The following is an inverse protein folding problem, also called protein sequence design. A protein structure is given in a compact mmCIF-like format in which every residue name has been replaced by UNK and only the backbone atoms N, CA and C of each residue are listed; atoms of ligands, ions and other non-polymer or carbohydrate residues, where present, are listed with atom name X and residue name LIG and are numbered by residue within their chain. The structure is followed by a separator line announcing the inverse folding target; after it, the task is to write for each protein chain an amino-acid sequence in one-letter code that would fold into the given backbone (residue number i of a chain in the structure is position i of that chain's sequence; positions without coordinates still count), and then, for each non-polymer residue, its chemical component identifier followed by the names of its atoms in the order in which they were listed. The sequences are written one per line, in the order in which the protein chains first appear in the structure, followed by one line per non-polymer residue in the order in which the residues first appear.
data_IF_674902098091
#
_entry.id   IF_674902098091
#
_cell.length_a   1.000
_cell.length_b   1.000
_cell.length_c   1.000
_cell.angle_alpha   90.00
_cell.angle_beta   90.00
_cell.angle_gamma   90.00
#
_symmetry.space_group_name_H-M   'P 1'
#
loop_
_entity.id
_entity.type
_entity.pdbx_description
1 polymer ?
#
# COMPACT_ATOMS: atom_id res chain seq x y z
N UNK A 1 1.65 1.99 33.22
CA UNK A 1 2.57 1.61 31.59
C UNK A 1 3.46 2.54 31.67
N UNK A 2 4.72 1.61 31.01
CA UNK A 2 6.03 1.85 30.70
C UNK A 2 6.64 1.94 29.62
N UNK A 3 7.24 2.83 28.90
CA UNK A 3 7.53 3.08 27.24
C UNK A 3 7.96 2.06 26.73
N UNK A 4 9.25 1.36 27.59
CA UNK A 4 9.66 0.09 27.21
C UNK A 4 8.62 -1.13 26.88
N UNK A 5 7.55 -1.04 27.73
CA UNK A 5 6.21 -2.22 27.65
C UNK A 5 6.05 -2.04 26.32
N UNK A 6 5.42 -0.84 25.97
CA UNK A 6 5.19 -0.63 24.45
C UNK A 6 6.46 -0.55 23.25
N UNK A 7 6.90 -0.78 23.64
CA UNK A 7 8.21 -1.42 22.55
C UNK A 7 8.72 -2.88 22.38
N UNK A 8 7.98 -3.33 23.59
CA UNK A 8 8.51 -4.64 23.61
C UNK A 8 7.69 -5.48 22.86
N UNK A 9 6.01 -4.87 23.54
CA UNK A 9 4.65 -5.37 22.03
C UNK A 9 5.02 -5.10 21.14
N UNK A 10 5.32 -3.93 20.43
CA UNK A 10 5.86 -3.71 19.10
C UNK A 10 6.75 -4.79 18.67
N UNK A 11 8.24 -5.00 19.30
CA UNK A 11 8.48 -6.23 18.75
C UNK A 11 8.23 -7.35 18.53
N UNK A 12 7.24 -7.91 19.53
CA UNK A 12 7.16 -9.33 19.36
C UNK A 12 5.78 -9.40 18.56
N UNK A 13 5.25 -8.38 18.37
CA UNK A 13 4.15 -8.01 16.76
C UNK A 13 4.75 -7.80 14.82
N UNK A 14 6.48 -7.59 14.95
CA UNK A 14 7.20 -7.35 14.28
C UNK A 14 7.95 -8.69 13.95
N UNK A 15 8.43 -9.48 15.27
CA UNK A 15 8.93 -10.16 14.29
C UNK A 15 8.05 -11.63 14.72
N UNK A 16 7.03 -11.55 15.38
CA UNK A 16 5.99 -12.53 15.82
C UNK A 16 6.45 -13.69 16.42
N UNK A 17 7.62 -13.62 17.40
CA UNK A 17 8.08 -14.37 18.41
C UNK A 17 8.81 -13.58 19.63
N UNK A 18 8.36 -13.66 21.12
CA UNK A 18 9.16 -13.38 22.09
C UNK A 18 10.52 -13.54 22.13
N UNK A 19 11.43 -14.57 21.45
CA UNK A 19 12.63 -14.87 21.56
C UNK A 19 13.32 -13.94 20.66
N UNK A 20 13.03 -13.83 19.13
CA UNK A 20 13.25 -13.02 18.34
C UNK A 20 13.42 -11.56 18.93
N UNK A 21 12.09 -10.55 19.51
CA UNK A 21 11.61 -9.67 19.74
C UNK A 21 12.61 -9.35 21.10
N UNK A 22 13.12 -10.63 21.85
CA UNK A 22 14.02 -9.84 23.24
C UNK A 22 15.65 -9.84 22.26
N UNK A 23 16.05 -10.50 21.36
CA UNK A 23 17.01 -10.00 21.09
C UNK A 23 17.31 -8.76 20.21
N UNK A 24 16.16 -8.42 19.52
CA UNK A 24 16.02 -7.03 18.59
C UNK A 24 16.08 -6.19 19.74
N UNK A 25 15.80 -6.31 20.78
CA UNK A 25 15.63 -5.01 21.97
C UNK A 25 16.53 -5.52 23.27
N UNK A 26 17.85 -6.39 23.18
CA UNK A 26 18.82 -6.41 23.77
C UNK A 26 18.42 -7.16 25.27
N UNK A 27 17.20 -7.67 25.30
CA UNK A 27 17.05 -8.11 26.52
C UNK A 27 17.05 -9.79 26.76
N UNK A 28 16.62 -10.24 27.91
CA UNK A 28 15.88 -11.66 28.38
C UNK A 28 14.83 -11.87 27.48
N UNK A 29 14.36 -12.89 26.96
CA UNK A 29 13.21 -13.49 26.55
C UNK A 29 11.79 -13.36 27.96
N UNK A 30 12.65 -14.26 29.05
CA UNK A 30 11.70 -14.01 30.36
C UNK A 30 11.54 -12.39 30.46
N UNK A 31 12.33 -11.63 30.84
CA UNK A 31 12.58 -10.11 30.45
C UNK A 31 11.04 -9.42 29.53
N UNK A 32 11.15 -9.66 28.50
CA UNK A 32 10.16 -9.55 27.42
C UNK A 32 8.83 -9.70 27.43
N UNK A 33 8.74 -11.16 28.03
CA UNK A 33 7.37 -11.62 28.52
C UNK A 33 6.75 -11.46 29.83
N UNK A 34 7.74 -10.80 30.62
CA UNK A 34 7.10 -10.32 32.05
C UNK A 34 6.66 -9.28 32.33
N UNK A 35 7.64 -7.97 31.32
CA UNK A 35 7.05 -6.82 31.09
C UNK A 35 5.80 -6.65 30.14
N UNK A 36 5.73 -7.57 29.29
CA UNK A 36 4.56 -7.50 28.23
C UNK A 36 2.74 -8.38 29.46
N UNK A 37 3.17 -8.85 29.90
CA UNK A 37 2.56 -9.90 31.25
C UNK A 37 2.27 -8.42 31.67
N UNK A 38 2.76 -7.55 32.82
CA UNK A 38 2.52 -6.68 33.25
C UNK A 38 1.66 -5.48 32.60
N UNK A 39 1.92 -5.30 31.39
CA UNK A 39 1.12 -4.45 30.37
C UNK A 39 -0.26 -4.77 30.71
N UNK A 40 -0.60 -6.24 29.94
CA UNK A 40 -1.88 -6.74 29.77
C UNK A 40 -2.44 -7.29 31.34
N UNK A 41 -2.35 -6.86 32.41
CA UNK A 41 -2.63 -7.06 33.35
C UNK A 41 -2.81 -5.51 33.74
N UNK A 42 -1.86 -4.60 33.39
CA UNK A 42 -2.38 -3.05 33.87
C UNK A 42 -4.03 -2.58 33.09
N UNK A 43 -3.34 -2.85 31.93
CA UNK A 43 -4.92 -2.88 30.85
C UNK A 43 -5.90 -3.56 31.14
N UNK A 44 -5.94 -4.47 31.60
CA UNK A 44 -7.13 -5.35 32.11
C UNK A 44 -7.50 -6.51 30.57
N UNK A 45 -6.57 -6.63 29.95
CA UNK A 45 -6.57 -7.48 28.66
C UNK A 45 -5.94 -7.92 28.10
N UNK A 46 -5.83 -9.25 27.44
CA UNK A 46 -4.63 -9.85 27.25
C UNK A 46 -4.05 -8.80 25.43
N UNK A 47 -3.24 -8.84 25.32
CA UNK A 47 -2.54 -8.42 23.93
C UNK A 47 -1.92 -9.69 22.89
N UNK A 48 -1.86 -11.06 23.60
CA UNK A 48 -1.46 -12.49 22.67
C UNK A 48 -1.95 -13.10 22.94
N UNK A 49 -2.58 -13.96 21.85
CA UNK A 49 -3.24 -15.03 22.47
C UNK A 49 -1.44 -16.69 22.65
N UNK A 50 -1.74 -17.06 23.49
CA UNK A 50 -0.91 -18.12 24.34
C UNK A 50 -1.05 -19.10 23.77
N UNK A 51 -2.18 -19.65 23.35
CA UNK A 51 -2.65 -20.74 22.67
C UNK A 51 -2.65 -21.51 21.95
N UNK A 52 -1.76 -20.57 20.82
CA UNK A 52 -1.60 -21.21 19.60
C UNK A 52 0.08 -21.25 19.35
N UNK A 53 0.74 -21.78 18.40
CA UNK A 53 2.52 -22.05 18.32
C UNK A 53 2.41 -20.95 17.79
N UNK A 54 2.46 -20.02 16.97
CA UNK A 54 2.60 -18.83 16.40
C UNK A 54 2.10 -17.47 17.50
N UNK A 55 2.50 -16.97 17.96
CA UNK A 55 2.21 -15.65 18.40
C UNK A 55 1.48 -14.34 17.95
N UNK A 56 0.68 -14.87 18.11
CA UNK A 56 -0.75 -14.12 17.42
C UNK A 56 -1.05 -13.03 18.64
N UNK A 57 -1.82 -11.91 17.92
CA UNK A 57 -2.51 -10.49 18.43
C UNK A 57 -4.06 -11.32 18.91
N UNK A 58 -4.65 -10.97 20.03
CA UNK A 58 -6.02 -11.10 20.49
C UNK A 58 -6.67 -9.98 19.65
N UNK A 59 -8.19 -9.96 19.35
CA UNK A 59 -8.80 -9.22 18.78
C UNK A 59 -8.76 -7.78 19.83
N UNK A 60 -8.26 -7.64 21.14
CA UNK A 60 -7.91 -6.70 21.87
C UNK A 60 -6.86 -6.28 21.62
N UNK A 61 -5.87 -7.05 21.36
CA UNK A 61 -4.57 -6.43 21.04
C UNK A 61 -4.71 -6.19 19.39
N UNK A 62 -5.33 -6.58 18.30
CA UNK A 62 -5.26 -5.91 17.11
C UNK A 62 -5.91 -4.15 17.18
N UNK A 63 -7.04 -3.90 18.42
CA UNK A 63 -7.78 -2.79 18.25
C UNK A 63 -6.84 -1.70 19.25
N UNK A 64 -5.99 -1.89 19.91
CA UNK A 64 -4.90 -1.44 20.80
C UNK A 64 -3.90 -1.12 20.09
N UNK A 65 -3.99 -2.18 19.22
CA UNK A 65 -2.11 -1.51 18.59
C UNK A 65 -1.70 -0.15 17.36
N UNK A 66 -2.78 0.23 16.90
CA UNK A 66 -3.14 1.92 16.85
C UNK A 66 -2.51 2.74 17.44
N UNK A 67 -3.45 2.87 18.95
CA UNK A 67 -2.61 3.44 19.91
C UNK A 67 -1.42 3.35 20.21
N UNK A 68 -0.90 2.11 20.59
CA UNK A 68 0.67 1.93 21.06
C UNK A 68 1.60 2.00 19.84
N UNK A 69 1.16 2.44 18.77
CA UNK A 69 2.24 2.70 17.68
C UNK A 69 2.32 4.06 17.73
N UNK A 70 0.76 4.88 17.72
CA UNK A 70 0.73 6.22 17.53
C UNK A 70 1.45 6.52 18.79
N UNK A 71 1.66 5.78 20.46
CA UNK A 71 2.04 6.72 21.45
C UNK A 71 3.48 6.24 21.48
N UNK A 72 4.02 5.56 20.74
CA UNK A 72 5.48 5.67 20.44
C UNK A 72 6.02 6.44 19.53
N UNK A 73 5.16 6.29 18.42
CA UNK A 73 5.60 7.61 17.31
C UNK A 73 5.62 9.40 17.69
N UNK A 74 4.66 9.22 18.84
CA UNK A 74 4.59 10.79 19.48
C UNK A 74 5.78 10.88 20.22
N UNK A 75 6.49 10.12 20.67
CA UNK A 75 7.91 10.43 21.82
C UNK A 75 8.91 10.04 20.50
N UNK A 76 8.82 9.53 19.55
CA UNK A 76 9.96 9.76 18.60
C UNK A 76 9.74 11.08 17.78
N UNK A 77 8.71 11.74 17.74
CA UNK A 77 8.88 12.93 17.09
C UNK A 77 9.72 13.98 18.57
N UNK A 78 9.41 13.48 19.64
CA UNK A 78 10.32 14.42 20.66
C UNK A 78 11.88 14.38 20.13
N UNK A 79 12.23 13.32 19.49
CA UNK A 79 13.71 13.20 19.83
C UNK A 79 14.07 13.61 17.84
N UNK A 80 12.93 13.22 16.85
CA UNK A 80 12.95 14.21 15.48
C UNK A 80 12.68 15.77 15.75
N UNK A 81 11.75 16.23 16.65
CA UNK A 81 12.08 17.85 17.04
C UNK A 81 13.28 18.39 17.20
N UNK A 82 13.71 17.39 18.41
CA UNK A 82 15.07 18.36 18.85
C UNK A 82 16.70 17.98 17.97
N UNK A 83 16.54 17.11 16.91
CA UNK A 83 16.95 17.17 15.69
C UNK A 83 17.05 18.23 14.60
N UNK A 84 15.81 18.05 14.76
CA UNK A 84 15.32 19.67 13.11
C UNK A 84 15.28 20.72 14.08
N UNK A 85 15.82 21.18 15.15
CA UNK A 85 16.61 22.56 15.98
C UNK A 85 17.83 22.64 15.15
N UNK A 86 18.09 21.51 14.82
CA UNK A 86 19.34 21.20 13.99
C UNK A 86 19.46 21.01 12.63
N UNK A 87 18.79 20.24 11.85
CA UNK A 87 18.62 20.70 10.92
C UNK A 87 18.45 19.29 9.89
N UNK A 88 18.23 17.99 10.91
CA UNK A 88 18.75 16.86 11.14
C UNK A 88 17.21 16.53 10.73
N UNK A 89 16.48 15.84 9.84
CA UNK A 89 15.92 14.31 9.78
C UNK A 89 16.44 12.97 10.31
N UNK A 90 15.98 12.95 11.48
CA UNK A 90 16.11 11.87 11.81
C UNK A 90 14.98 10.75 12.22
N UNK A 91 15.13 9.20 12.23
CA UNK A 91 14.29 8.46 12.62
C UNK A 91 14.00 7.91 11.64
N UNK A 92 13.03 7.02 11.25
CA UNK A 92 12.53 5.84 9.76
C UNK A 92 11.39 6.78 8.92
N UNK A 93 11.30 5.93 8.12
CA UNK A 93 10.40 6.72 7.23
C UNK A 93 10.02 5.56 6.40
N UNK A 94 8.27 4.65 6.64
CA UNK A 94 8.09 3.73 6.06
C UNK A 94 7.19 3.92 4.80
N UNK A 95 7.37 3.71 4.04
CA UNK A 95 6.97 4.08 2.33
C UNK A 95 5.97 2.63 1.95
N UNK A 96 4.58 3.10 1.31
CA UNK A 96 4.44 1.84 1.08
C UNK A 96 4.28 2.49 -0.75
N UNK A 97 4.14 1.15 -1.82
CA UNK A 97 3.71 1.55 -2.98
C UNK A 97 3.04 0.42 -3.83
N UNK A 98 2.09 0.53 -4.67
CA UNK A 98 1.62 -0.82 -5.53
C UNK A 98 2.66 -1.19 -6.02
N UNK A 99 2.39 -2.61 -6.22
CA UNK A 99 3.24 -3.73 -7.22
C UNK A 99 3.88 -2.74 -8.29
N UNK A 100 4.96 -2.47 -9.12
CA UNK A 100 5.40 -2.64 -10.50
C UNK A 100 4.80 -1.00 -10.87
N UNK A 101 5.02 0.00 -9.12
CA UNK A 101 4.70 1.48 -9.69
C UNK A 101 5.91 1.42 -11.17
N UNK A 102 5.47 2.75 -12.12
CA UNK A 102 6.58 3.04 -13.27
C UNK A 102 6.67 4.75 -12.83
N UNK A 103 5.88 5.44 -11.64
CA UNK A 103 6.16 7.06 -11.65
C UNK A 103 7.85 7.14 -11.16
N UNK A 104 8.22 7.56 -12.32
CA UNK A 104 10.30 8.06 -12.19
C UNK A 104 9.72 8.86 -10.32
N UNK A 105 9.31 10.20 -10.90
CA UNK A 105 9.10 11.41 -9.56
C UNK A 105 9.16 10.93 -7.95
N UNK A 106 8.17 9.51 -8.12
CA UNK A 106 8.76 8.87 -6.76
C UNK A 106 9.70 8.62 -6.54
N UNK A 107 10.78 7.84 -6.99
CA UNK A 107 11.54 7.45 -7.26
C UNK A 107 12.88 8.26 -6.84
N UNK A 108 12.83 8.92 -7.17
CA UNK A 108 13.53 10.43 -7.60
C UNK A 108 13.21 11.49 -6.19
N UNK A 109 12.38 11.69 -5.13
CA UNK A 109 11.98 12.22 -4.72
C UNK A 109 12.42 10.99 -2.92
N UNK A 110 12.28 9.86 -3.76
CA UNK A 110 13.05 8.87 -2.51
C UNK A 110 15.00 9.23 -2.40
N UNK A 111 15.33 8.94 -2.96
CA UNK A 111 16.66 9.32 -3.49
C UNK A 111 16.43 10.91 -2.95
N UNK A 112 16.24 11.49 -3.06
CA UNK A 112 16.32 13.11 -2.87
C UNK A 112 16.34 13.54 -1.54
N UNK A 113 15.43 12.54 -1.02
CA UNK A 113 15.21 12.63 0.94
C UNK A 113 16.29 12.23 1.52
N UNK A 114 16.50 10.62 0.85
CA UNK A 114 17.69 10.12 1.16
C UNK A 114 19.24 10.52 1.46
N UNK A 115 19.10 11.29 0.02
CA UNK A 115 20.83 12.23 0.31
C UNK A 115 20.77 13.16 1.36
N UNK A 116 19.69 14.20 0.82
CA UNK A 116 19.14 15.01 1.91
C UNK A 116 19.89 14.59 3.90
N UNK A 117 19.31 13.50 4.26
CA UNK A 117 18.74 13.09 5.19
C UNK A 117 19.49 11.88 5.72
N UNK A 118 20.82 11.98 5.85
CA UNK A 118 21.37 10.38 6.07
C UNK A 118 20.98 9.74 6.81
N UNK A 119 20.64 10.38 8.05
CA UNK A 119 19.98 10.14 9.53
C UNK A 119 18.48 9.63 9.34
N UNK A 120 18.00 9.70 8.18
CA UNK A 120 16.73 8.58 7.98
C UNK A 120 16.84 7.38 7.44
N UNK A 121 16.10 6.28 8.42
CA UNK A 121 15.86 5.09 7.59
C UNK A 121 14.58 4.88 6.91
N UNK A 122 15.06 5.16 5.73
CA UNK A 122 13.85 5.14 5.06
C UNK A 122 13.75 3.45 4.69
N UNK A 123 12.38 2.82 4.54
CA UNK A 123 11.84 1.25 4.48
C UNK A 123 10.90 1.51 3.19
N UNK A 124 10.87 0.56 2.37
CA UNK A 124 9.84 0.26 1.31
C UNK A 124 9.26 -1.06 1.65
N UNK A 125 8.03 -0.73 0.86
CA UNK A 125 7.03 -1.95 1.05
C UNK A 125 6.35 -2.13 -0.39
N UNK A 126 6.22 -3.28 -1.14
CA UNK A 126 5.15 -3.18 -2.07
C UNK A 126 4.08 -4.03 -1.60
N UNK A 127 2.87 -3.69 -1.82
CA UNK A 127 1.62 -4.31 -1.31
C UNK A 127 0.26 -3.85 -2.58
N UNK A 128 -0.67 -4.89 -2.42
CA UNK A 128 -2.09 -4.44 -2.46
C UNK A 128 -2.33 -3.22 -2.60
N UNK A 129 -3.44 -2.11 -3.16
CA UNK A 129 -3.50 -1.00 -2.41
C UNK A 129 -4.57 -0.99 -1.05
N UNK A 130 -5.17 -2.01 -1.38
CA UNK A 130 -6.09 -2.75 0.36
C UNK A 130 -5.36 -2.37 1.69
N UNK A 131 -4.21 -3.56 1.21
CA UNK A 131 -3.39 -3.88 2.72
C UNK A 131 -2.58 -2.37 3.01
N UNK A 132 -1.90 -1.46 1.89
CA UNK A 132 -1.27 -0.64 1.88
C UNK A 132 -2.18 0.80 2.87
N UNK A 133 -3.78 0.80 2.33
CA UNK A 133 -4.29 1.51 2.66
C UNK A 133 -4.52 1.05 4.17
N UNK A 134 -4.88 0.46 4.99
CA UNK A 134 -5.08 -0.55 6.28
C UNK A 134 -3.53 -0.50 7.03
N UNK A 135 -2.37 -0.81 6.46
CA UNK A 135 -1.38 -0.11 6.86
C UNK A 135 -0.98 1.06 7.40
N UNK A 136 -1.53 1.94 6.99
CA UNK A 136 -1.46 3.52 6.73
C UNK A 136 -2.36 3.68 7.87
N UNK A 137 -3.40 3.37 7.82
CA UNK A 137 -4.56 3.19 9.33
C UNK A 137 -3.84 2.32 10.63
N UNK A 138 -3.30 1.92 10.51
CA UNK A 138 -2.59 1.20 11.60
C UNK A 138 -1.27 1.63 11.93
N UNK A 139 -0.69 2.44 11.32
CA UNK A 139 0.44 3.30 11.29
C UNK A 139 1.98 1.92 11.15
N UNK A 140 1.58 1.20 10.41
CA UNK A 140 2.59 0.17 10.21
C UNK A 140 3.61 1.00 8.57
N UNK A 141 2.87 1.76 8.23
CA UNK A 141 3.26 2.36 7.07
C UNK A 141 3.10 4.05 7.35
N UNK A 142 4.36 5.17 6.42
CA UNK A 142 3.49 6.53 7.43
C UNK A 142 2.92 7.09 6.16
N UNK A 143 2.92 6.84 4.80
CA UNK A 143 2.41 6.92 3.69
C UNK A 143 2.47 5.87 2.88
N UNK A 144 1.47 6.22 1.69
CA UNK A 144 0.99 4.77 0.14
C UNK A 144 1.00 5.59 -0.51
N UNK A 145 1.72 5.40 -1.99
CA UNK A 145 0.89 4.72 -3.14
C UNK A 145 0.04 4.29 -3.54
N UNK A 146 -0.96 4.30 -3.74
CA UNK A 146 -2.58 3.44 -3.62
C UNK A 146 -2.98 3.89 -5.03
N UNK A 147 -3.96 3.06 -5.28
CA UNK A 147 -4.97 3.09 -6.24
C UNK A 147 -6.41 2.69 -6.05
N UNK A 148 -7.06 3.90 -6.29
CA UNK A 148 -8.46 3.54 -6.13
C UNK A 148 -9.44 4.05 -7.40
N UNK A 149 -10.80 3.59 -7.27
CA UNK A 149 -11.92 3.78 -8.73
C UNK A 149 -12.59 4.86 -8.54
N UNK A 150 -13.33 4.52 -7.39
CA UNK A 150 -14.66 5.95 -6.91
C UNK A 150 -14.21 6.93 -6.01
N UNK A 151 -14.05 6.67 -4.93
CA UNK A 151 -13.65 7.49 -3.27
C UNK A 151 -12.03 7.32 -3.20
N UNK A 152 -11.43 8.29 -3.11
CA UNK A 152 -10.52 8.36 -1.96
C UNK A 152 -10.40 7.59 -0.14
N UNK A 153 -9.63 7.07 -0.32
CA UNK A 153 -9.80 6.27 0.89
C UNK A 153 -10.03 6.78 1.92
N UNK A 154 -11.41 6.55 3.29
CA UNK A 154 -12.04 7.44 3.99
C UNK A 154 -11.11 7.43 5.08
N UNK A 155 -10.66 8.82 6.02
CA UNK A 155 -10.23 8.65 6.75
C UNK A 155 -8.47 8.78 7.01
N UNK A 156 -8.39 9.25 5.78
CA UNK A 156 -6.68 9.43 5.17
C UNK A 156 -6.54 11.14 4.60
N UNK A 157 -5.46 11.55 4.95
CA UNK A 157 -5.34 12.53 3.82
C UNK A 157 -4.91 11.76 2.46
N UNK A 158 -5.35 12.18 1.53
CA UNK A 158 -5.00 11.91 0.22
C UNK A 158 -4.36 13.28 -0.83
N UNK A 159 -3.71 12.39 -2.25
CA UNK A 159 -3.71 13.80 -3.15
C UNK A 159 -3.60 12.75 -4.69
N UNK A 160 -4.25 12.99 -5.43
CA UNK A 160 -4.36 12.35 -6.58
C UNK A 160 -2.81 12.57 -7.51
N UNK A 161 -2.47 12.18 -7.50
CA UNK A 161 -0.76 11.72 -8.84
C UNK A 161 -1.32 11.75 -10.25
N UNK A 162 -2.46 10.46 -10.74
CA UNK A 162 -3.24 10.38 -11.91
C UNK A 162 -4.67 9.46 -11.75
N UNK A 163 -5.20 10.35 -12.90
CA UNK A 163 -6.55 10.05 -12.95
C UNK A 163 -6.51 9.28 -14.32
N UNK A 164 -6.84 7.86 -14.64
CA UNK A 164 -6.97 7.74 -16.15
C UNK A 164 -7.90 6.67 -16.12
N UNK A 165 -8.31 6.84 -17.44
CA UNK A 165 -9.67 5.44 -17.69
C UNK A 165 -9.11 4.17 -18.33
N UNK A 166 -9.81 3.10 -17.69
CA UNK A 166 -9.59 1.97 -18.07
C UNK A 166 -9.05 1.93 -19.35
N UNK A 167 -8.26 0.76 -20.06
CA UNK A 167 -7.96 0.74 -21.05
C UNK A 167 -8.28 -1.22 -21.33
N UNK A 168 -8.68 -1.80 -22.43
CA UNK A 168 -8.47 -3.04 -22.49
C UNK A 168 -6.94 -3.21 -23.48
N UNK A 169 -6.06 -3.84 -23.35
CA UNK A 169 -4.80 -4.48 -23.76
C UNK A 169 -5.16 -6.11 -24.69
N UNK A 170 -4.55 -5.66 -25.84
CA UNK A 170 -4.89 -6.94 -26.61
C UNK A 170 -3.38 -7.30 -27.73
N UNK A 171 -2.83 -8.40 -28.00
CA UNK A 171 -1.95 -8.17 -28.96
C UNK A 171 -2.27 -7.58 -30.34
N UNK A 172 -1.08 -7.41 -31.19
CA UNK A 172 -1.65 -6.27 -32.65
C UNK A 172 -2.51 -7.76 -33.60
N UNK A 173 -2.33 -8.67 -33.01
CA UNK A 173 -3.52 -9.99 -33.81
C UNK A 173 -4.61 -9.78 -33.38
N UNK A 174 -4.83 -9.66 -32.45
CA UNK A 174 -6.49 -9.61 -31.77
C UNK A 174 -7.94 -8.77 -32.74
N UNK A 175 -8.35 -9.57 -32.85
CA UNK A 175 -9.44 -8.78 -33.45
C UNK A 175 -10.21 -7.48 -33.24
N UNK A 176 -9.83 -7.14 -32.48
CA UNK A 176 -9.96 -5.43 -31.56
C UNK A 176 -8.86 -4.95 -31.85
N UNK A 177 -7.50 -4.98 -32.35
CA UNK A 177 -6.54 -4.50 -32.46
C UNK A 177 -6.48 -2.74 -33.32
N UNK A 178 -7.68 -2.70 -34.45
CA UNK A 178 -7.85 -2.14 -35.21
C UNK A 178 -8.94 -1.23 -34.99
N UNK A 179 -9.32 -1.28 -33.76
CA UNK A 179 -10.80 -0.60 -33.12
C UNK A 179 -10.15 0.89 -32.39
N UNK A 180 -11.10 1.61 -32.47
CA UNK A 180 -10.65 3.24 -31.78
C UNK A 180 -11.75 2.94 -30.58
N UNK A 181 -12.33 2.19 -30.19
CA UNK A 181 -13.28 2.25 -28.64
C UNK A 181 -13.68 0.86 -28.66
N UNK A 182 -13.80 0.29 -27.94
CA UNK A 182 -15.18 -0.70 -27.29
C UNK A 182 -15.91 -0.37 -26.09
N UNK A 183 -16.97 -0.81 -25.74
CA UNK A 183 -18.00 -0.80 -24.89
C UNK A 183 -17.91 -1.97 -23.71
N UNK A 184 -18.25 -1.51 -22.43
CA UNK A 184 -18.25 -2.56 -21.35
C UNK A 184 -18.73 -3.79 -21.91
N UNK A 185 -19.65 -4.18 -22.31
CA UNK A 185 -20.57 -5.02 -22.83
C UNK A 185 -19.61 -6.17 -23.59
N UNK A 186 -18.63 -5.63 -24.39
CA UNK A 186 -18.03 -6.31 -25.07
C UNK A 186 -16.96 -6.81 -24.48
N UNK A 187 -16.57 -6.62 -22.81
CA UNK A 187 -15.61 -7.32 -22.25
C UNK A 187 -16.05 -9.15 -21.74
N UNK A 188 -18.08 -8.49 -21.75
CA UNK A 188 -18.05 -9.88 -21.06
C UNK A 188 -18.32 -11.24 -22.08
N UNK A 189 -17.90 -12.15 -21.32
CA UNK A 189 -17.57 -13.44 -21.90
C UNK A 189 -15.82 -13.71 -22.23
N UNK A 190 -14.78 -12.49 -22.49
CA UNK A 190 -14.13 -12.53 -22.78
C UNK A 190 -13.05 -12.81 -21.99
N UNK A 191 -11.87 -13.66 -22.30
CA UNK A 191 -10.77 -14.10 -21.11
C UNK A 191 -9.98 -13.16 -20.67
N UNK A 192 -10.57 -12.50 -19.75
CA UNK A 192 -10.19 -11.62 -18.98
C UNK A 192 -8.94 -11.84 -18.30
N UNK A 193 -7.92 -10.86 -18.57
CA UNK A 193 -6.63 -10.97 -17.77
C UNK A 193 -6.26 -9.41 -16.70
N UNK A 194 -6.75 -9.66 -15.44
CA UNK A 194 -6.46 -8.66 -14.16
C UNK A 194 -5.82 -8.90 -13.19
N UNK A 195 -5.47 -7.75 -12.57
CA UNK A 195 -4.77 -7.71 -11.51
C UNK A 195 -5.71 -7.80 -10.27
N UNK A 196 -5.17 -8.71 -9.22
CA UNK A 196 -6.07 -9.20 -7.83
C UNK A 196 -6.95 -8.29 -7.32
N UNK A 197 -7.57 -9.26 -6.94
CA UNK A 197 -8.72 -8.04 -5.57
C UNK A 197 -7.61 -6.94 -4.54
N UNK A 198 -8.37 -6.13 -4.58
CA UNK A 198 -7.71 -5.17 -3.68
C UNK A 198 -6.81 -4.32 -4.34
N UNK A 199 -7.00 -4.08 -5.55
CA UNK A 199 -5.65 -2.76 -6.43
C UNK A 199 -6.83 -2.43 -7.10
N UNK A 200 -5.99 -1.23 -7.69
CA UNK A 200 -7.20 -0.04 -8.04
C UNK A 200 -7.82 -0.25 -9.64
N UNK A 201 -6.85 -1.02 -10.61
CA UNK A 201 -7.54 -1.62 -11.84
C UNK A 201 -8.31 -2.10 -11.48
N UNK A 202 -8.50 -3.36 -10.94
CA UNK A 202 -9.09 -4.74 -10.76
C UNK A 202 -10.70 -3.83 -9.56
N UNK A 203 -10.53 -2.85 -8.92
CA UNK A 203 -11.86 -2.29 -8.52
C UNK A 203 -12.74 -1.87 -9.45
N UNK A 204 -11.98 -0.96 -10.48
CA UNK A 204 -12.06 -0.29 -11.51
C UNK A 204 -12.96 -0.92 -12.35
N UNK A 205 -12.27 -2.49 -13.08
CA UNK A 205 -13.26 -3.31 -14.12
C UNK A 205 -14.05 -3.84 -12.85
N UNK A 206 -14.13 -4.31 -11.78
CA UNK A 206 -15.35 -5.01 -11.26
C UNK A 206 -16.19 -3.93 -10.97
N UNK A 207 -16.51 -2.14 -10.95
CA UNK A 207 -16.96 -1.44 -10.65
C UNK A 207 -17.76 -1.33 -12.39
N UNK A 208 -16.59 -1.38 -13.68
CA UNK A 208 -17.31 -1.59 -15.12
C UNK A 208 -17.94 -2.79 -15.43
N UNK A 209 -17.84 -3.79 -14.85
CA UNK A 209 -18.68 -5.30 -15.09
C UNK A 209 -19.48 -4.97 -14.34
N UNK A 210 -20.21 -4.09 -13.33
CA UNK A 210 -20.78 -4.89 -12.23
C UNK A 210 -22.48 -4.59 -13.07
N UNK A 211 -23.24 -5.21 -12.48
CA UNK A 211 -24.73 -5.17 -13.07
C UNK A 211 -24.55 -6.07 -14.38
N UNK A 212 -23.81 -6.21 -15.13
CA UNK A 212 -23.75 -6.87 -16.54
C UNK A 212 -24.28 -8.49 -16.42
N UNK A 213 -24.99 -8.79 -17.31
CA UNK A 213 -25.58 -10.34 -17.08
C UNK A 213 -24.22 -10.63 -17.79
N UNK A 214 -24.09 -11.68 -17.38
CA UNK A 214 -22.76 -12.81 -18.09
C UNK A 214 -21.33 -12.32 -17.60
N UNK A 215 -21.24 -11.58 -17.12
CA UNK A 215 -19.73 -11.23 -16.09
C UNK A 215 -19.32 -12.46 -14.90
N UNK A 216 -17.72 -12.52 -15.11
CA UNK A 216 -17.55 -13.61 -14.38
C UNK A 216 -16.60 -12.79 -14.11
N UNK A 217 -15.41 -13.59 -13.15
CA UNK A 217 -14.34 -13.49 -12.69
C UNK A 217 -13.45 -13.60 -13.86
N UNK A 218 -12.71 -13.07 -13.61
CA UNK A 218 -11.14 -12.77 -14.65
C UNK A 218 -10.68 -14.30 -15.05
N UNK A 219 -10.52 -14.50 -16.28
CA UNK A 219 -9.94 -15.95 -16.28
C UNK A 219 -8.37 -15.68 -15.94
N UNK A 220 -7.83 -14.83 -15.98
CA UNK A 220 -6.39 -15.00 -15.50
C UNK A 220 -6.21 -13.85 -14.50
N UNK A 221 -6.01 -14.50 -13.23
CA UNK A 221 -5.52 -12.99 -12.51
C UNK A 221 -4.14 -13.28 -12.04
N UNK A 222 -3.32 -11.94 -12.14
CA UNK A 222 -1.92 -11.88 -12.05
C UNK A 222 -1.53 -10.89 -11.08
N UNK A 223 -0.21 -10.55 -10.50
CA UNK A 223 -0.17 -10.09 -9.20
C UNK A 223 0.86 -8.76 -9.22
N UNK A 224 1.28 -8.58 -11.03
CA UNK A 224 1.62 -7.19 -11.22
C UNK A 224 1.25 -7.26 -12.73
N UNK A 225 1.51 -5.46 -13.04
CA UNK A 225 1.05 -5.06 -14.91
C UNK A 225 2.22 -5.93 -15.78
N UNK A 226 3.13 -6.09 -15.14
CA UNK A 226 4.30 -6.56 -16.23
C UNK A 226 3.90 -8.20 -16.80
N UNK A 227 2.85 -8.70 -15.71
CA UNK A 227 2.15 -10.08 -16.04
C UNK A 227 1.28 -10.08 -17.08
N UNK A 228 0.29 -8.87 -16.92
CA UNK A 228 -0.63 -8.79 -17.98
C UNK A 228 -0.29 -8.21 -19.48
N UNK A 229 0.77 -7.93 -19.51
CA UNK A 229 1.33 -7.34 -20.08
C UNK A 229 1.90 -8.51 -21.40
N UNK A 230 2.78 -9.30 -20.52
CA UNK A 230 3.48 -10.48 -20.85
C UNK A 230 2.56 -11.29 -21.60
N UNK A 231 1.13 -11.87 -21.16
CA UNK A 231 -0.26 -12.22 -21.04
C UNK A 231 -0.75 -12.14 -22.66
N UNK A 232 -1.61 -10.62 -22.47
CA UNK A 232 -1.86 -10.01 -23.54
C UNK A 232 -1.56 -10.00 -25.03
N UNK A 233 -0.02 -9.68 -24.66
CA UNK A 233 0.90 -9.85 -26.02
C UNK A 233 1.21 -11.22 -26.84
N UNK A 234 0.95 -12.16 -26.05
CA UNK A 234 0.86 -13.56 -26.86
C UNK A 234 -0.73 -14.34 -26.99
N UNK A 235 -1.39 -13.17 -27.00
CA UNK A 235 -2.86 -13.56 -26.91
C UNK A 235 -3.61 -14.47 -26.44
N UNK A 236 -3.41 -14.03 -24.95
CA UNK A 236 -4.10 -15.26 -24.09
C UNK A 236 -5.20 -14.64 -23.45
N UNK A 237 -5.94 -13.29 -23.51
CA UNK A 237 -6.73 -12.80 -23.23
C UNK A 237 -6.62 -11.42 -23.65
N UNK A 238 -7.87 -10.89 -22.90
CA UNK A 238 -7.86 -9.11 -22.87
C UNK A 238 -7.60 -8.21 -22.07
N UNK A 239 -6.00 -7.97 -21.54
CA UNK A 239 -5.85 -7.04 -20.23
C UNK A 239 -6.40 -6.54 -19.80
N UNK A 240 -7.00 -5.66 -19.31
CA UNK A 240 -7.79 -4.36 -18.58
C UNK A 240 -6.91 -3.80 -17.24
N UNK A 241 -6.59 -2.73 -17.76
CA UNK A 241 -5.77 -2.04 -16.45
C UNK A 241 -5.97 -0.35 -17.25
N UNK A 242 -5.47 0.76 -16.49
CA UNK A 242 -5.17 1.96 -16.29
C UNK A 242 -4.63 2.60 -17.58
N UNK A 243 -4.43 3.65 -18.19
CA UNK A 243 -4.17 3.86 -19.36
C UNK A 243 -2.70 4.48 -19.31
N UNK A 244 -2.32 4.87 -17.94
CA UNK A 244 -1.24 5.02 -17.40
C UNK A 244 -0.54 3.82 -17.40
N UNK A 245 -0.47 2.74 -16.76
CA UNK A 245 -0.35 0.89 -16.35
C UNK A 245 0.57 1.26 -18.17
N UNK A 246 -0.11 1.21 -18.93
CA UNK A 246 0.16 0.38 -20.01
C UNK A 246 0.83 1.50 -21.27
N UNK A 247 0.99 3.04 -20.89
CA UNK A 247 1.66 3.74 -21.54
C UNK A 247 3.31 3.23 -22.34
N UNK A 248 3.72 2.88 -21.66
CA UNK A 248 5.23 2.22 -22.16
C UNK A 248 5.39 0.63 -22.26
N UNK A 249 4.34 -0.05 -22.68
CA UNK A 249 4.48 -1.05 -23.06
C UNK A 249 4.40 -1.44 -24.67
N UNK A 250 5.04 -2.48 -24.98
CA UNK A 250 5.03 -1.87 -26.11
C UNK A 250 4.61 -4.00 -26.67
N UNK A 251 4.65 -4.27 -27.99
CA UNK A 251 4.25 -5.12 -28.88
C UNK A 251 2.48 -5.24 -28.60
N UNK A 252 1.79 -4.51 -28.25
CA UNK A 252 0.41 -4.36 -27.32
C UNK A 252 -0.62 -3.65 -28.18
N UNK A 253 -1.36 -3.26 -27.85
CA UNK A 253 -3.00 -2.66 -28.60
C UNK A 253 -3.66 -2.15 -27.60
N UNK A 254 -3.47 -0.61 -26.99
CA UNK A 254 -4.47 -0.80 -26.05
C UNK A 254 -5.47 0.09 -26.67
N UNK A 255 -6.82 -0.38 -26.07
CA UNK A 255 -8.18 0.24 -27.19
C UNK A 255 -8.88 0.77 -25.64
N UNK A 256 -9.37 2.20 -25.81
CA UNK A 256 -10.54 2.88 -24.99
C UNK A 256 -11.23 2.09 -24.79
N UNK A 257 -11.76 1.99 -23.49
CA UNK A 257 -13.62 1.41 -23.24
C UNK A 257 -14.28 2.77 -22.68
N UNK A 258 -15.38 2.53 -23.60
CA UNK A 258 -16.16 3.37 -23.67
C UNK A 258 -17.27 3.99 -22.11
N UNK A 259 -16.40 4.00 -21.24
CA UNK A 259 -16.99 4.52 -19.51
C UNK A 259 -16.13 5.20 -19.41
N UNK A 260 -16.38 6.77 -19.53
CA UNK A 260 -16.13 7.94 -18.81
C UNK A 260 -15.72 7.80 -17.56
N UNK A 261 -17.00 7.53 -16.44
CA UNK A 261 -17.21 7.79 -15.20
C UNK A 261 -16.52 6.75 -14.88
N UNK A 262 -15.92 5.64 -15.06
CA UNK A 262 -15.04 4.60 -14.63
C UNK A 262 -13.78 4.93 -14.88
N UNK A 263 -13.04 5.22 -13.62
CA UNK A 263 -11.51 5.83 -13.31
C UNK A 263 -10.67 5.19 -12.62
N UNK A 264 -9.41 5.03 -12.69
CA UNK A 264 -8.42 4.19 -12.14
C UNK A 264 -7.59 5.76 -11.67
N UNK A 265 -7.59 5.70 -10.34
CA UNK A 265 -6.89 7.07 -9.57
C UNK A 265 -5.51 6.27 -8.74
N UNK A 266 -4.18 6.93 -9.18
CA UNK A 266 -3.32 6.80 -8.54
C UNK A 266 -2.94 8.01 -7.34
N UNK A 267 -2.98 8.14 -6.62
CA UNK A 267 -2.38 8.78 -5.39
C UNK A 267 -1.69 8.16 -4.29
N UNK A 268 -1.03 9.44 -3.39
CA UNK A 268 -0.52 9.32 -1.99
C UNK A 268 -1.66 9.18 -0.71
N UNK A 269 -1.63 8.82 -0.23
CA UNK A 269 -2.49 8.77 1.06
C UNK A 269 -1.64 8.49 2.41
N UNK A 270 -1.87 9.07 3.64
CA UNK A 270 -1.12 9.76 4.88
C UNK A 270 -2.59 9.41 5.71
N UNK A 271 -1.60 9.50 7.06
CA UNK A 271 -2.59 9.59 8.22
C UNK A 271 -3.05 11.60 8.44
N UNK A 272 -4.26 11.72 9.11
CA UNK A 272 -4.95 13.26 9.61
C UNK A 272 -3.36 13.92 9.94
N UNK A 273 -2.56 13.21 10.44
CA UNK A 273 -1.16 13.83 10.77
C UNK A 273 0.11 12.89 10.36
N UNK A 274 0.61 13.96 9.37
CA UNK A 274 1.89 13.17 8.94
C UNK A 274 2.71 13.00 9.94
N UNK A 275 4.15 12.70 9.99
CA UNK A 275 5.09 12.16 10.55
C UNK A 275 6.08 13.57 9.31
N UNK A 276 6.99 14.14 10.18
CA UNK A 276 8.15 15.10 9.69
C UNK A 276 8.24 14.45 8.16
N UNK A 277 9.05 12.83 8.83
CA UNK A 277 9.61 12.79 7.47
C UNK A 277 9.23 12.78 5.83
N UNK A 278 7.05 11.82 6.37
CA UNK A 278 6.15 11.83 5.65
C UNK A 278 5.53 12.81 5.09
N UNK A 279 5.61 14.35 5.75
CA UNK A 279 5.39 15.93 4.87
C UNK A 279 6.71 15.81 4.11
N UNK A 280 8.30 16.21 4.73
CA UNK A 280 8.98 16.30 3.37
C UNK A 280 9.10 15.13 2.22
N UNK A 281 8.95 14.08 2.40
CA UNK A 281 8.11 13.24 1.03
C UNK A 281 7.04 14.01 0.48
N UNK A 282 5.91 14.03 1.12
CA UNK A 282 5.19 14.69 0.38
C UNK A 282 5.44 15.96 0.11
N UNK A 283 6.16 17.01 0.00
CA UNK A 283 6.23 18.44 -0.51
C UNK A 283 7.44 17.95 -1.28
N UNK A 284 8.26 17.29 -1.65
CA UNK A 284 8.97 16.57 -2.65
C UNK A 284 8.24 15.86 -3.88
N UNK A 285 7.16 14.97 -3.42
CA UNK A 285 5.96 15.01 -4.48
C UNK A 285 5.10 15.55 -5.28
N UNK A 286 5.11 16.70 -4.15
CA UNK A 286 3.97 18.37 -4.88
C UNK A 286 4.54 18.87 -4.67
N UNK A 287 5.96 19.46 -5.69
CA UNK A 287 6.69 20.76 -5.45
C UNK A 287 5.63 22.34 -6.29
N UNK A 288 4.78 21.86 -6.43
CA UNK A 288 4.05 23.32 -7.16
C UNK A 288 2.45 23.33 -6.38
N UNK A 289 2.38 23.44 -4.90
CA UNK A 289 1.36 24.42 -4.74
C UNK A 289 1.70 25.26 -3.28
#
# INVERSE_FOLDING_TARGET
MELHQLRYVLAVVETGSFTAAAERVRVSQSGVSTQVQKLERELGVALFDRSSRRVALTQEGERLMPAIRAALEAIGEIGATAADLRGLLLGSLRVGTVFGLTWPRFYDALAEISAAHPGLELRLREDTSARLIDAVRRGEVDLALVAWAEHAPDGLGSAVVFDDPLVAVVAPSHPWAARRRISPEELVGMDLIALPEGTGDRAALDALLSGRPGAGAPHWEVSTPSAVEKLAVRGLGVGVVSAATCRRWEGIRAIPIDAPDVRSRLGVVWRATPTRAARALLDLLHPDE
#
